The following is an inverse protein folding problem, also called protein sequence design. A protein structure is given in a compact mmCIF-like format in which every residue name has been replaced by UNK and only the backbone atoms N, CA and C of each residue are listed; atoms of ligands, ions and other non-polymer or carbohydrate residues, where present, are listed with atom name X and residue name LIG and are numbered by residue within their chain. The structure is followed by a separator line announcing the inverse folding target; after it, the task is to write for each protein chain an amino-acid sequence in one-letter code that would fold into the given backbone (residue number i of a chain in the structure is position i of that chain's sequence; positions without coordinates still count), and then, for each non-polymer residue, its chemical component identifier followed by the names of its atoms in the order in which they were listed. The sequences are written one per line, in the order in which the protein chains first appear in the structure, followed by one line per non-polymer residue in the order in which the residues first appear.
data_IF_400762875074
#
_entry.id   IF_400762875074
#
_cell.length_a   1.000
_cell.length_b   1.000
_cell.length_c   1.000
_cell.angle_alpha   90.00
_cell.angle_beta   90.00
_cell.angle_gamma   90.00
#
_symmetry.space_group_name_H-M   'P 1'
#
loop_
_entity.id
_entity.type
_entity.pdbx_description
1 polymer ?
#
# COMPACT_ATOMS: atom_id res chain seq x y z
N UNK A 1 60.74 -15.98 3.08
CA UNK A 1 60.70 -15.52 4.65
C UNK A 1 59.55 -14.54 4.80
N UNK A 2 58.81 -14.95 5.03
CA UNK A 2 57.50 -16.13 5.45
C UNK A 2 58.11 -15.72 7.76
N UNK A 3 56.75 -14.81 8.07
CA UNK A 3 56.52 -15.26 8.91
C UNK A 3 55.59 -13.39 9.52
N UNK A 4 54.26 -13.27 9.85
CA UNK A 4 53.07 -14.07 10.00
C UNK A 4 51.85 -13.20 10.80
N UNK A 5 51.03 -12.98 10.25
CA UNK A 5 49.53 -13.35 10.73
C UNK A 5 49.00 -12.02 12.40
N UNK A 6 48.51 -11.18 11.70
CA UNK A 6 47.89 -10.31 12.84
C UNK A 6 47.08 -9.35 12.53
N UNK A 7 46.58 -9.74 11.33
CA UNK A 7 44.79 -8.46 10.83
C UNK A 7 43.67 -9.96 11.82
N UNK A 8 43.84 -10.14 12.64
CA UNK A 8 43.04 -10.86 13.23
C UNK A 8 42.12 -9.75 13.97
N UNK A 9 40.53 -9.74 14.25
CA UNK A 9 39.65 -9.11 14.67
C UNK A 9 39.72 -7.69 14.57
N UNK A 10 38.81 -7.42 13.26
CA UNK A 10 37.83 -6.32 13.63
C UNK A 10 37.24 -6.01 12.49
N UNK A 11 36.61 -6.93 11.29
CA UNK A 11 35.72 -7.16 10.20
C UNK A 11 34.61 -7.18 11.87
N UNK A 12 33.57 -5.70 11.74
CA UNK A 12 32.45 -5.77 12.34
C UNK A 12 31.78 -5.81 11.30
N UNK A 13 31.65 -6.78 10.25
CA UNK A 13 30.00 -7.40 10.06
C UNK A 13 29.33 -7.03 10.68
N UNK A 14 28.52 -6.04 10.81
CA UNK A 14 26.72 -6.18 11.30
C UNK A 14 26.20 -4.32 11.36
N UNK A 15 26.46 -3.88 9.81
CA UNK A 15 25.72 -2.95 10.23
C UNK A 15 23.58 -3.77 10.28
N UNK A 16 23.41 -3.83 11.15
CA UNK A 16 22.32 -4.06 11.39
C UNK A 16 21.50 -3.09 11.54
N UNK A 17 21.28 -2.69 10.33
CA UNK A 17 20.02 -1.49 9.99
C UNK A 17 18.89 -2.53 10.34
N UNK A 18 18.45 -2.68 11.40
CA UNK A 18 17.30 -2.41 12.06
C UNK A 18 16.43 -1.45 11.15
N UNK A 19 16.41 -1.13 10.14
CA UNK A 19 15.31 -0.64 9.55
C UNK A 19 13.81 -1.39 9.44
N UNK A 20 13.09 -1.12 10.97
CA UNK A 20 11.29 -1.01 10.10
C UNK A 20 10.61 -0.31 9.71
N UNK A 21 11.41 -0.82 7.97
CA UNK A 21 10.91 0.13 6.89
C UNK A 21 9.19 -0.50 6.81
N UNK A 22 8.24 0.45 6.98
CA UNK A 22 7.06 0.01 6.17
C UNK A 22 6.60 0.82 5.16
N UNK A 23 5.95 0.40 3.94
CA UNK A 23 5.85 1.00 2.86
C UNK A 23 4.93 0.57 2.15
N UNK A 24 3.91 1.28 1.68
CA UNK A 24 2.72 1.26 0.63
C UNK A 24 2.79 1.96 -0.69
N UNK A 25 3.09 0.78 -1.75
CA UNK A 25 3.59 1.24 -3.06
C UNK A 25 2.03 0.97 -4.09
N UNK A 26 1.47 2.27 -4.50
CA UNK A 26 0.01 2.10 -5.52
C UNK A 26 0.84 1.48 -6.66
N UNK A 27 -0.44 0.82 -7.22
CA UNK A 27 0.04 0.73 -8.82
C UNK A 27 0.28 1.87 -9.31
N UNK A 28 0.86 1.84 -10.74
CA UNK A 28 1.40 3.11 -11.70
C UNK A 28 -0.09 4.21 -12.21
N UNK A 29 0.23 5.28 -12.45
CA UNK A 29 -0.36 6.50 -12.74
C UNK A 29 -1.35 5.61 -13.81
N UNK A 30 -2.51 5.55 -14.20
CA UNK A 30 -3.09 5.95 -15.71
C UNK A 30 -3.88 6.83 -16.35
N UNK A 31 -4.34 7.24 -17.08
CA UNK A 31 -5.15 7.78 -18.03
C UNK A 31 -6.39 6.66 -18.06
N UNK A 32 -7.75 6.88 -17.63
CA UNK A 32 -8.59 6.28 -18.32
C UNK A 32 -9.43 6.59 -18.64
N UNK A 33 -10.46 6.42 -19.67
CA UNK A 33 -11.22 7.01 -20.60
C UNK A 33 -12.65 6.82 -20.10
N UNK A 34 -13.60 8.00 -19.82
CA UNK A 34 -14.62 7.25 -19.57
C UNK A 34 -15.58 6.00 -19.91
N UNK A 35 -16.35 5.50 -18.83
CA UNK A 35 -17.04 4.50 -19.06
C UNK A 35 -15.81 2.92 -18.80
N UNK A 36 -14.73 3.19 -18.78
CA UNK A 36 -13.81 2.31 -18.65
C UNK A 36 -13.56 2.02 -16.58
N UNK A 37 -13.72 0.68 -16.43
CA UNK A 37 -13.37 0.29 -15.14
C UNK A 37 -11.78 -0.13 -15.35
N UNK A 38 -10.82 0.26 -14.06
CA UNK A 38 -9.85 0.31 -13.75
C UNK A 38 -9.61 -0.36 -12.18
N UNK A 39 -9.05 -0.96 -11.72
CA UNK A 39 -8.56 -1.45 -10.51
C UNK A 39 -6.99 -0.65 -10.09
N UNK A 40 -7.26 -0.01 -8.90
CA UNK A 40 -6.16 0.35 -8.46
C UNK A 40 -5.78 -0.94 -7.27
N UNK A 41 -4.14 -1.12 -6.64
CA UNK A 41 -3.49 -1.89 -6.04
C UNK A 41 -2.69 -0.87 -5.14
N UNK A 42 -3.16 -0.81 -3.63
CA UNK A 42 -1.82 -1.07 -2.93
C UNK A 42 -1.25 -1.94 -2.24
N UNK A 43 0.19 -2.41 -2.41
CA UNK A 43 0.83 -3.24 -2.00
C UNK A 43 1.60 -3.21 -0.99
N UNK A 44 1.54 -3.69 0.52
CA UNK A 44 2.66 -3.33 1.75
C UNK A 44 3.53 -4.08 2.29
N UNK A 45 4.27 -3.29 2.25
CA UNK A 45 5.78 -3.91 2.75
C UNK A 45 6.43 -4.06 3.90
N UNK A 46 7.02 -4.42 4.94
CA UNK A 46 6.93 -4.49 6.15
C UNK A 46 5.78 -4.18 7.28
N UNK A 47 4.82 -3.70 7.20
CA UNK A 47 3.24 -4.01 7.28
C UNK A 47 2.22 -5.05 7.19
N UNK A 48 2.34 -5.64 8.59
CA UNK A 48 0.42 -7.03 8.52
C UNK A 48 -0.30 -5.97 8.77
N UNK A 49 -1.25 -5.94 6.86
CA UNK A 49 -1.96 -5.33 7.10
C UNK A 49 -3.53 -5.94 7.61
N UNK A 50 -3.48 -7.12 7.83
CA UNK A 50 -4.47 -8.12 8.95
C UNK A 50 -5.27 -6.97 9.92
N UNK A 51 -4.35 -6.66 10.61
CA UNK A 51 -4.39 -5.67 11.90
C UNK A 51 -4.96 -4.35 11.87
N UNK A 52 -5.03 -3.77 10.38
CA UNK A 52 -5.40 -2.80 10.10
C UNK A 52 -6.53 -2.21 9.27
N UNK A 53 -7.17 -1.06 9.59
CA UNK A 53 -7.99 -0.38 8.32
C UNK A 53 -7.20 0.20 7.65
N UNK A 54 -7.95 0.23 6.28
CA UNK A 54 -7.79 0.41 5.23
C UNK A 54 -8.20 1.19 4.54
N UNK A 55 -7.74 2.45 3.75
CA UNK A 55 -8.68 3.66 3.19
C UNK A 55 -7.92 3.79 2.36
N UNK A 56 -8.79 4.24 0.86
CA UNK A 56 -8.38 5.08 0.18
C UNK A 56 -8.67 6.37 0.04
N UNK A 57 -8.14 7.31 -0.23
CA UNK A 57 -8.39 8.78 -0.26
C UNK A 57 -7.80 9.56 -1.42
N UNK A 58 -8.15 10.73 -1.82
CA UNK A 58 -7.64 10.93 -2.88
C UNK A 58 -7.79 12.55 -2.87
N UNK A 59 -6.87 13.39 -3.52
CA UNK A 59 -6.77 14.69 -3.93
C UNK A 59 -6.70 15.11 -4.66
N UNK A 60 -7.50 16.32 -5.19
CA UNK A 60 -7.81 16.86 -6.31
C UNK A 60 -6.97 18.20 -5.87
N UNK A 61 -6.50 18.93 -7.37
CA UNK A 61 -5.46 19.51 -7.61
C UNK A 61 -5.99 21.20 -6.91
N UNK A 62 -5.64 21.95 -5.69
CA UNK A 62 -6.98 23.12 -5.07
C UNK A 62 -7.56 22.64 -4.38
N UNK A 63 -7.71 21.43 -3.61
CA UNK A 63 -8.66 20.81 -2.70
C UNK A 63 -7.96 20.57 -1.78
N UNK A 64 -8.92 19.91 -0.57
CA UNK A 64 -7.99 18.96 0.95
C UNK A 64 -7.79 17.51 -0.10
N UNK A 65 -8.29 16.90 1.09
CA UNK A 65 -8.22 15.34 1.00
C UNK A 65 -9.29 14.51 0.84
N UNK A 66 -10.14 14.35 -0.17
CA UNK A 66 -11.78 13.73 -0.18
C UNK A 66 -11.33 11.80 0.32
N UNK A 67 -12.14 11.66 1.03
CA UNK A 67 -12.42 10.30 1.73
C UNK A 67 -12.91 9.40 0.33
N UNK A 68 -12.71 8.27 0.21
CA UNK A 68 -13.31 7.66 -0.68
C UNK A 68 -13.99 5.91 -0.64
N UNK A 69 -13.02 5.31 -0.07
CA UNK A 69 -13.64 4.04 0.56
C UNK A 69 -13.03 3.28 2.01
N UNK A 70 -13.32 2.84 2.65
CA UNK A 70 -12.37 2.19 3.93
C UNK A 70 -12.81 0.79 3.80
N UNK A 71 -11.92 -0.11 4.39
CA UNK A 71 -12.16 -1.56 4.89
C UNK A 71 -12.00 -2.18 6.24
N UNK A 72 -12.66 -2.64 6.84
CA UNK A 72 -12.20 -3.01 8.26
C UNK A 72 -10.82 -4.23 8.02
N UNK A 73 -10.22 -4.51 9.10
CA UNK A 73 -9.32 -5.68 9.31
C UNK A 73 -9.54 -7.30 9.02
N UNK A 74 -10.71 -7.16 9.85
CA UNK A 74 -11.73 -8.86 8.98
C UNK A 74 -12.68 -8.70 8.10
N UNK A 75 -12.66 -7.35 7.08
CA UNK A 75 -12.91 -7.21 5.99
C UNK A 75 -14.58 -6.91 6.07
N UNK A 76 -15.24 -7.28 7.30
CA UNK A 76 -16.60 -7.18 7.48
C UNK A 76 -18.05 -6.26 6.87
N UNK A 77 -16.64 -5.08 7.26
CA UNK A 77 -17.50 -3.38 7.03
C UNK A 77 -16.94 -2.98 6.29
N UNK A 78 -17.13 -2.34 5.45
CA UNK A 78 -17.08 -1.27 4.33
C UNK A 78 -17.57 0.39 4.28
N UNK A 79 -16.89 1.00 4.31
CA UNK A 79 -17.63 2.86 4.06
C UNK A 79 -17.08 3.69 2.75
N UNK A 80 -18.35 4.03 2.28
CA UNK A 80 -17.89 4.23 0.73
C UNK A 80 -18.35 5.93 0.88
N UNK A 81 -17.35 7.06 0.57
CA UNK A 81 -18.10 8.21 0.32
C UNK A 81 -19.03 8.20 -0.70
N UNK A 82 -20.28 9.19 -0.20
CA UNK A 82 -21.66 9.35 -1.48
C UNK A 82 -20.97 9.63 -2.51
N UNK A 83 -19.91 10.35 -3.24
CA UNK A 83 -19.84 10.45 -4.69
C UNK A 83 -19.19 9.47 -5.14
N UNK A 84 -19.08 8.35 -4.88
CA UNK A 84 -18.47 6.85 -5.37
C UNK A 84 -18.97 5.66 -5.03
N UNK A 85 -20.54 5.93 -3.94
CA UNK A 85 -20.95 4.80 -3.85
C UNK A 85 -22.00 4.01 -4.81
N UNK A 86 -22.41 2.96 -4.72
CA UNK A 86 -22.51 1.84 -6.02
C UNK A 86 -21.58 1.64 -7.26
N UNK A 87 -20.27 2.43 -7.15
CA UNK A 87 -19.46 2.82 -8.44
C UNK A 87 -18.14 1.58 -7.85
N UNK A 88 -17.39 2.08 -7.02
CA UNK A 88 -16.51 1.96 -6.26
C UNK A 88 -16.61 0.50 -5.52
N UNK A 89 -15.49 -0.08 -5.46
CA UNK A 89 -15.78 -2.01 -4.71
C UNK A 89 -14.13 -1.91 -3.88
N UNK A 90 -14.48 -1.77 -2.40
CA UNK A 90 -12.93 -1.91 -1.88
C UNK A 90 -12.82 -3.31 -1.73
N UNK A 91 -11.38 -4.15 -1.37
CA UNK A 91 -11.48 -4.96 -1.33
C UNK A 91 -10.00 -5.31 -0.59
N UNK A 92 -9.66 -6.56 0.03
CA UNK A 92 -8.00 -6.92 0.26
C UNK A 92 -7.64 -8.49 -0.03
N UNK A 93 -6.77 -8.69 0.40
CA UNK A 93 -5.93 -9.90 0.18
C UNK A 93 -4.64 -10.05 1.57
N UNK A 94 -4.94 -10.61 2.69
CA UNK A 94 -3.73 -10.27 3.58
C UNK A 94 -2.79 -10.86 3.53
N UNK A 95 -3.10 -12.34 2.30
CA UNK A 95 -1.97 -13.13 2.15
C UNK A 95 -0.84 -12.62 1.08
N UNK A 96 -1.49 -11.48 0.54
CA UNK A 96 -0.66 -10.66 -0.61
C UNK A 96 -0.52 -9.74 0.04
N UNK A 97 -0.87 -9.13 1.21
CA UNK A 97 -0.75 -7.83 1.61
C UNK A 97 -1.16 -6.75 0.59
N UNK A 98 -2.25 -6.64 0.04
CA UNK A 98 -2.78 -5.95 -0.80
C UNK A 98 -4.06 -5.62 -0.58
N UNK A 99 -4.31 -3.86 -0.99
CA UNK A 99 -5.62 -3.52 -0.84
C UNK A 99 -6.25 -3.14 -2.46
N UNK A 100 -6.88 -2.92 -2.62
CA UNK A 100 -7.94 -2.80 -3.91
C UNK A 100 -8.92 -2.10 -4.05
N UNK A 101 -9.34 -1.31 -5.14
CA UNK A 101 -10.23 -0.50 -5.44
C UNK A 101 -10.16 -0.43 -6.59
N UNK A 102 -11.58 -1.14 -6.83
CA UNK A 102 -12.26 -1.56 -8.12
C UNK A 102 -13.28 -0.48 -8.49
N UNK A 103 -13.38 0.15 -9.69
CA UNK A 103 -13.84 1.10 -9.74
C UNK A 103 -14.26 1.43 -11.19
N UNK A 104 -15.71 1.76 -11.24
CA UNK A 104 -16.47 1.04 -12.58
C UNK A 104 -17.13 2.36 -12.75
N UNK A 105 -17.25 2.45 -14.36
CA UNK A 105 -17.66 3.99 -15.09
C UNK A 105 -17.31 4.68 -14.35
N UNK A 106 -15.86 5.47 -14.33
CA UNK A 106 -15.52 7.00 -14.36
C UNK A 106 -16.08 7.29 -14.83
N UNK A 107 -16.57 8.89 -14.39
CA UNK A 107 -17.38 10.16 -15.45
C UNK A 107 -16.16 11.19 -15.87
#
# INVERSE_FOLDING_TARGET
MGLDRVLSYFTLAMFIQYSCSQTLIESDSVIIKPDQSHKLTCTASGLDISSYWMAWIRQVPGKGLEFVATIESDSDRKFYSSAVNGRFTISRDNSKKQVYLHMTSMR
#
